data_IF_417475334126
#
_entry.id   IF_417475334126
#
_cell.length_a   1.000
_cell.length_b   1.000
_cell.length_c   1.000
_cell.angle_alpha   90.00
_cell.angle_beta   90.00
_cell.angle_gamma   90.00
#
_symmetry.space_group_name_H-M   'P 1'
#
loop_
_entity.id
_entity.type
_entity.pdbx_description
1 polymer ?
#
# COMPACT_ATOMS: atom_id res chain seq x y z
N UNK A 1 4.85 15.52 14.47
CA UNK A 1 3.48 14.83 14.78
C UNK A 1 3.60 13.00 14.28
N UNK A 2 3.71 12.13 14.60
CA UNK A 2 3.54 10.61 14.22
C UNK A 2 2.35 10.38 14.49
N UNK A 3 2.14 9.72 13.43
CA UNK A 3 0.25 9.23 13.33
C UNK A 3 0.30 7.78 13.00
N UNK A 4 -0.40 7.19 13.27
CA UNK A 4 -0.62 5.81 12.68
C UNK A 4 -2.26 5.40 12.37
N UNK A 5 -2.67 3.93 12.11
CA UNK A 5 -3.35 3.03 12.53
C UNK A 5 -2.82 1.72 12.63
N UNK A 6 -3.41 0.94 14.06
CA UNK A 6 -3.08 -0.19 14.33
C UNK A 6 -4.08 -1.03 13.58
N UNK A 7 -3.77 -1.85 12.36
CA UNK A 7 -4.32 -2.12 11.14
C UNK A 7 -4.64 -3.59 11.34
N UNK A 8 -5.88 -4.21 11.32
CA UNK A 8 -6.07 -5.67 11.13
C UNK A 8 -7.12 -6.05 10.18
N UNK A 9 -6.46 -7.39 9.66
CA UNK A 9 -7.56 -8.01 8.28
C UNK A 9 -6.90 -9.41 8.21
N UNK A 10 -7.28 -10.10 7.27
CA UNK A 10 -6.77 -11.69 7.20
C UNK A 10 -5.37 -11.58 6.99
N UNK A 11 -4.85 -12.36 8.65
CA UNK A 11 -3.33 -12.69 8.50
C UNK A 11 -2.38 -11.83 8.75
N UNK A 12 -3.11 -10.35 9.17
CA UNK A 12 -2.47 -9.26 9.58
C UNK A 12 -2.78 -8.68 10.35
N UNK A 13 -2.22 -8.39 11.72
CA UNK A 13 -2.35 -7.23 12.95
C UNK A 13 -0.93 -6.32 13.19
N UNK A 14 -1.20 -5.44 12.97
CA UNK A 14 0.49 -4.55 12.50
C UNK A 14 0.03 -2.89 12.51
N UNK A 15 0.58 -2.34 12.87
CA UNK A 15 0.79 -1.11 13.02
C UNK A 15 1.73 -0.42 11.78
N UNK A 16 0.69 0.42 11.03
CA UNK A 16 0.76 1.25 9.56
C UNK A 16 1.11 2.77 9.95
N UNK A 17 2.39 3.28 9.67
CA UNK A 17 2.67 4.34 9.82
C UNK A 17 2.05 5.35 9.02
N UNK A 18 1.61 6.74 9.28
CA UNK A 18 1.19 7.82 8.13
C UNK A 18 1.92 9.18 8.29
N UNK A 19 1.74 10.21 7.65
CA UNK A 19 2.98 11.39 7.53
C UNK A 19 1.73 12.91 7.48
N UNK A 20 2.07 13.67 7.39
CA UNK A 20 1.35 15.07 7.58
C UNK A 20 1.63 15.35 5.98
N UNK A 21 0.17 15.81 5.68
CA UNK A 21 0.39 16.25 3.87
C UNK A 21 -0.17 17.27 3.81
N UNK A 22 -0.07 18.42 4.92
CA UNK A 22 -0.45 19.83 4.64
C UNK A 22 -1.66 20.16 5.70
N UNK A 23 -1.12 21.33 5.96
CA UNK A 23 -2.54 21.92 6.54
C UNK A 23 -2.56 21.30 8.19
N UNK A 24 -4.27 20.63 8.52
CA UNK A 24 -4.53 20.24 9.25
C UNK A 24 -4.55 18.50 8.64
N UNK A 25 -4.56 18.45 7.44
CA UNK A 25 -4.11 16.84 7.20
C UNK A 25 -3.27 16.14 7.22
N UNK A 26 -3.30 14.87 7.90
CA UNK A 26 -2.63 13.34 8.27
C UNK A 26 -3.35 12.33 7.79
N UNK A 27 -2.35 11.73 6.40
CA UNK A 27 -2.62 10.38 5.94
C UNK A 27 -1.84 9.40 6.24
N UNK A 28 -2.41 8.14 6.44
CA UNK A 28 -2.14 6.65 6.04
C UNK A 28 -2.66 6.20 5.49
N UNK A 29 -1.49 5.62 4.92
CA UNK A 29 -1.79 4.65 3.45
C UNK A 29 -1.95 3.03 3.53
N UNK A 30 -2.71 2.15 3.58
CA UNK A 30 -2.19 1.43 3.41
C UNK A 30 -2.67 0.50 2.00
N UNK A 31 -2.45 -0.98 2.18
CA UNK A 31 -2.84 -2.06 1.19
C UNK A 31 -3.29 -3.51 1.42
N UNK A 32 -4.21 -3.51 1.50
CA UNK A 32 -4.90 -4.82 1.86
C UNK A 32 -4.30 -5.64 0.87
N UNK A 33 -3.54 -7.14 1.70
CA UNK A 33 -2.80 -7.76 0.42
C UNK A 33 -3.39 -9.23 0.33
N UNK A 34 -4.76 -9.09 0.99
CA UNK A 34 -5.53 -10.24 0.89
C UNK A 34 -7.26 -9.40 0.60
N UNK A 35 -8.19 -10.42 0.49
CA UNK A 35 -9.60 -9.93 0.13
C UNK A 35 -9.86 -10.43 1.80
N UNK A 36 -11.15 -9.68 1.78
CA UNK A 36 -11.64 -9.82 2.90
C UNK A 36 -11.92 -7.89 3.88
N UNK A 37 -12.59 -8.55 5.13
CA UNK A 37 -12.70 -7.33 6.17
C UNK A 37 -11.51 -6.66 7.25
N UNK A 38 -11.04 -5.79 6.66
CA UNK A 38 -9.74 -4.86 7.54
C UNK A 38 -10.69 -3.79 8.04
N UNK A 39 -10.06 -3.63 9.42
CA UNK A 39 -10.41 -2.64 10.64
C UNK A 39 -9.37 -2.30 10.82
N UNK A 40 -9.28 -0.66 11.24
CA UNK A 40 -7.81 0.15 11.72
C UNK A 40 -8.21 0.65 12.65
N UNK A 41 -7.54 1.45 13.80
CA UNK A 41 -7.78 2.05 15.00
C UNK A 41 -6.83 3.46 14.71
N UNK A 42 -7.18 4.34 14.90
CA UNK A 42 -5.95 5.72 14.15
C UNK A 42 -5.44 5.90 16.22
N UNK A 43 -3.97 6.56 16.05
CA UNK A 43 -3.46 6.79 16.94
C UNK A 43 -2.44 7.96 16.28
N UNK A 44 -2.06 8.79 17.51
CA UNK A 44 -0.62 9.71 17.54
C UNK A 44 0.32 9.75 18.53
N UNK A 45 1.27 10.20 18.70
CA UNK A 45 2.27 10.21 19.34
C UNK A 45 2.03 11.88 20.42
N UNK A 46 0.77 12.59 20.33
CA UNK A 46 0.38 13.48 21.12
C UNK A 46 -0.87 13.11 21.41
N UNK A 47 -1.37 14.17 22.67
CA UNK A 47 -2.76 14.23 23.02
C UNK A 47 -3.87 14.78 22.07
N UNK A 48 -4.21 14.26 21.08
CA UNK A 48 -5.02 14.44 20.01
C UNK A 48 -6.40 13.91 19.83
N UNK A 49 -7.68 14.75 19.86
CA UNK A 49 -8.93 13.75 20.33
C UNK A 49 -9.28 13.72 18.70
N UNK A 50 -8.51 14.59 17.55
CA UNK A 50 -8.79 14.41 16.02
C UNK A 50 -8.38 13.34 15.45
N UNK A 51 -7.24 13.05 16.53
CA UNK A 51 -6.32 12.17 15.78
C UNK A 51 -5.75 10.77 16.36
N UNK A 52 -6.65 10.54 17.79
CA UNK A 52 -6.61 9.38 18.71
C UNK A 52 -8.07 8.86 18.49
N UNK A 53 -8.06 7.22 19.03
CA UNK A 53 -9.35 6.46 19.21
C UNK A 53 -10.11 6.24 17.77
N UNK A 54 -9.70 7.04 16.50
CA UNK A 54 -11.00 6.95 15.61
C UNK A 54 -10.49 5.52 14.73
N UNK A 55 -11.65 5.23 15.21
CA UNK A 55 -12.10 3.33 14.27
C UNK A 55 -12.50 3.84 12.97
N UNK A 56 -12.57 2.53 11.81
CA UNK A 56 -13.32 2.80 10.88
C UNK A 56 -12.95 1.09 10.06
N UNK A 57 -13.05 0.30 9.02
CA UNK A 57 -12.86 -0.79 7.75
C UNK A 57 -13.60 -0.70 6.71
N UNK A 58 -12.83 -1.38 5.96
CA UNK A 58 -13.56 -1.46 4.93
C UNK A 58 -12.91 -2.96 4.00
N UNK A 59 -13.97 -3.31 3.16
CA UNK A 59 -13.75 -4.53 2.58
C UNK A 59 -13.05 -4.32 1.65
N UNK A 60 -11.53 -5.48 1.44
CA UNK A 60 -11.10 -5.65 0.20
C UNK A 60 -11.54 -6.97 -0.37
N UNK A 61 -11.92 -6.75 -1.85
CA UNK A 61 -12.09 -7.56 -3.01
C UNK A 61 -11.02 -8.10 -3.87
N UNK A 62 -11.52 -9.17 -4.47
CA UNK A 62 -10.03 -9.82 -5.23
C UNK A 62 -10.58 -8.77 -6.48
N UNK A 63 -9.33 -9.04 -7.12
CA UNK A 63 -9.43 -8.54 -8.34
C UNK A 63 -9.90 -9.55 -9.47
N UNK A 64 -10.65 -9.31 -10.51
CA UNK A 64 -10.83 -10.28 -11.51
C UNK A 64 -9.43 -10.66 -12.66
N UNK A 65 -9.53 -11.71 -12.93
CA UNK A 65 -8.22 -12.28 -14.23
C UNK A 65 -8.24 -11.04 -15.19
N UNK A 66 -9.32 -10.48 -15.97
CA UNK A 66 -9.26 -9.31 -16.96
C UNK A 66 -8.85 -8.12 -16.48
N UNK A 67 -9.49 -7.26 -15.24
CA UNK A 67 -8.05 -6.49 -14.55
C UNK A 67 -6.84 -6.73 -14.23
N UNK A 68 -6.93 -8.08 -13.53
CA UNK A 68 -5.24 -8.11 -13.44
C UNK A 68 -4.65 -8.66 -14.84
N UNK A 69 -5.30 -8.96 -15.78
CA UNK A 69 -4.97 -8.82 -17.39
C UNK A 69 -4.36 -7.17 -17.73
N UNK A 70 -5.05 -6.17 -17.58
CA UNK A 70 -5.15 -5.17 -18.19
C UNK A 70 -4.28 -4.12 -16.85
N UNK A 71 -4.17 -4.74 -15.80
CA UNK A 71 -3.09 -3.89 -15.14
C UNK A 71 -2.49 -5.03 -14.31
N UNK A 72 -1.09 -5.81 -14.35
CA UNK A 72 -0.52 -6.63 -13.85
C UNK A 72 -0.21 -6.58 -12.66
N UNK A 73 -0.20 -5.22 -11.78
CA UNK A 73 0.14 -4.58 -10.59
C UNK A 73 -0.99 -5.07 -9.60
N UNK A 74 -1.88 -5.26 -10.49
CA UNK A 74 -3.11 -5.85 -9.32
C UNK A 74 -2.52 -7.48 -8.85
N UNK A 75 -2.20 -8.23 -9.40
CA UNK A 75 -1.34 -9.46 -9.01
C UNK A 75 -0.63 -9.35 -7.76
N UNK A 76 -0.72 -8.00 -6.85
CA UNK A 76 0.92 -7.68 -5.44
C UNK A 76 1.62 -7.65 -5.69
N UNK A 77 3.00 -7.44 -4.97
CA UNK A 77 4.23 -6.98 -4.59
C UNK A 77 5.08 -8.07 -5.62
N UNK A 78 6.23 -7.71 -6.26
CA UNK A 78 6.74 -8.77 -6.81
C UNK A 78 7.65 -9.36 -5.84
N UNK A 79 8.08 -10.07 -6.06
CA UNK A 79 8.79 -11.06 -5.01
C UNK A 79 9.93 -11.97 -6.00
N UNK A 80 11.10 -12.79 -5.28
CA UNK A 80 12.37 -13.21 -6.19
C UNK A 80 11.51 -14.46 -5.84
N UNK A 81 11.36 -15.53 -6.91
CA UNK A 81 11.13 -16.70 -7.24
C UNK A 81 11.95 -17.60 -6.05
N UNK A 82 11.35 -19.09 -5.80
CA UNK A 82 12.19 -20.09 -5.05
C UNK A 82 13.85 -20.04 -5.40
N UNK A 83 13.80 -20.13 -6.40
CA UNK A 83 14.95 -20.18 -7.17
C UNK A 83 16.28 -19.29 -6.66
N UNK A 84 15.58 -17.79 -6.76
CA UNK A 84 16.50 -16.60 -6.44
C UNK A 84 16.70 -15.81 -7.69
N UNK A 85 16.88 -16.68 -9.23
CA UNK A 85 16.97 -16.18 -10.30
C UNK A 85 15.87 -15.46 -11.09
N UNK A 86 14.66 -14.75 -10.74
CA UNK A 86 13.86 -14.88 -11.30
C UNK A 86 13.04 -13.85 -10.25
N UNK A 87 11.97 -12.82 -11.28
CA UNK A 87 10.62 -11.98 -10.12
C UNK A 87 9.52 -12.91 -10.68
N UNK A 88 8.79 -13.01 -9.68
CA UNK A 88 7.19 -13.27 -10.05
C UNK A 88 6.02 -12.26 -9.10
N UNK A 89 4.72 -12.26 -9.55
CA UNK A 89 3.94 -11.60 -8.52
C UNK A 89 3.57 -11.76 -7.24
N UNK A 90 2.87 -11.82 -6.74
CA UNK A 90 2.68 -12.58 -5.57
C UNK A 90 1.70 -13.37 -5.51
N UNK A 91 0.94 -13.72 -6.66
CA UNK A 91 0.26 -15.18 -7.13
C UNK A 91 1.25 -16.27 -8.11
N UNK A 92 1.90 -15.72 -7.98
CA UNK A 92 3.42 -16.55 -9.11
C UNK A 92 2.82 -16.78 -10.17
N UNK A 93 2.66 -15.42 -10.46
CA UNK A 93 3.14 -15.13 -12.20
C UNK A 93 3.96 -14.56 -12.19
N UNK A 94 4.78 -15.45 -13.59
CA UNK A 94 6.15 -14.47 -13.99
C UNK A 94 6.00 -13.54 -13.79
N UNK A 95 7.40 -12.45 -13.89
CA UNK A 95 7.27 -10.85 -14.50
C UNK A 95 8.51 -10.95 -15.13
N UNK A 96 8.83 -10.64 -16.75
CA UNK A 96 9.82 -10.10 -16.87
C UNK A 96 9.73 -8.37 -16.53
N UNK A 97 10.92 -7.98 -15.69
CA UNK A 97 11.08 -6.56 -15.64
C UNK A 97 11.99 -5.97 -17.12
N UNK A 98 11.43 -5.19 -17.33
CA UNK A 98 11.50 -4.06 -18.65
C UNK A 98 11.47 -2.72 -18.64
N UNK A 99 12.50 -2.41 -17.74
CA UNK A 99 12.99 -0.94 -17.01
C UNK A 99 13.59 -0.02 -18.33
N UNK A 100 13.29 1.25 -18.02
CA UNK A 100 13.87 2.46 -18.69
C UNK A 100 14.24 3.48 -17.03
N UNK A 101 15.45 4.00 -17.44
CA UNK A 101 16.50 5.17 -16.57
C UNK A 101 16.00 6.81 -17.14
N UNK A 102 15.05 7.22 -16.49
CA UNK A 102 14.51 8.64 -16.41
C UNK A 102 15.02 9.24 -15.15
N UNK A 103 16.16 9.50 -14.96
CA UNK A 103 16.05 10.12 -13.55
C UNK A 103 15.86 12.10 -13.47
N UNK A 104 15.52 12.73 -14.79
CA UNK A 104 14.98 13.77 -14.48
C UNK A 104 13.50 14.10 -14.51
N UNK A 105 12.34 12.89 -14.68
CA UNK A 105 11.13 13.00 -14.30
C UNK A 105 10.55 13.86 -13.60
N UNK A 106 11.27 13.21 -11.86
CA UNK A 106 10.16 14.28 -11.06
C UNK A 106 10.89 15.58 -10.73
N UNK A 107 11.45 16.19 -11.65
CA UNK A 107 11.97 17.19 -11.72
C UNK A 107 11.02 18.81 -12.48
N UNK A 108 11.10 19.85 -12.43
CA UNK A 108 10.69 20.59 -12.72
C UNK A 108 11.54 21.42 -13.93
N UNK A 109 12.21 20.76 -14.37
CA UNK A 109 13.66 21.13 -15.25
C UNK A 109 13.03 21.03 -16.50
N UNK A 110 12.00 20.01 -16.47
CA UNK A 110 11.16 20.05 -18.20
C UNK A 110 9.54 20.46 -17.55
N UNK A 111 9.05 21.05 -18.75
CA UNK A 111 8.03 22.24 -18.89
C UNK A 111 6.73 21.24 -19.32
N UNK A 112 6.86 19.91 -19.40
CA UNK A 112 5.83 18.99 -20.41
C UNK A 112 4.22 18.91 -19.31
#
# INVERSE_FOLDING_TARGET
>A
VEVWVDLKGPGLDKRVYGFWDGEDVFRVRVLATSPGEWLWTSGSNQADDGLNGRTGGFRAKEWTESEKQANPNRRGFLRATANGHALEYADGTPCFLLGDTWWATPTFRHRW
#
